data_IF_442265490528
#
_entry.id   IF_442265490528
#
_cell.length_a   1.000
_cell.length_b   1.000
_cell.length_c   1.000
_cell.angle_alpha   90.00
_cell.angle_beta   90.00
_cell.angle_gamma   90.00
#
_symmetry.space_group_name_H-M   'P 1'
#
loop_
_entity.id
_entity.type
_entity.pdbx_description
1 polymer ?
#
# COMPACT_ATOMS: atom_id res chain seq x y z
N UNK A 1 5.92 -11.72 22.88
CA UNK A 1 5.71 -10.13 22.80
C UNK A 1 5.63 -9.90 20.98
N UNK A 2 4.23 -8.75 20.46
CA UNK A 2 4.16 -9.00 19.51
C UNK A 2 5.03 -7.24 19.32
N UNK A 3 6.35 -7.36 19.07
CA UNK A 3 6.48 -5.92 18.04
C UNK A 3 5.83 -5.01 17.06
N UNK A 4 5.82 -4.42 16.43
CA UNK A 4 5.13 -4.11 15.53
C UNK A 4 6.02 -4.00 14.01
N UNK A 5 7.25 -4.82 14.53
CA UNK A 5 7.30 -6.07 13.53
C UNK A 5 6.87 -7.36 13.07
N UNK A 6 6.15 -7.57 14.20
CA UNK A 6 5.46 -9.08 13.96
C UNK A 6 3.71 -8.89 13.55
N UNK A 7 3.61 -7.63 13.40
CA UNK A 7 2.13 -7.26 13.06
C UNK A 7 1.80 -8.04 11.29
N UNK A 8 1.17 -9.02 11.39
CA UNK A 8 0.83 -9.58 9.77
C UNK A 8 0.72 -8.68 8.59
N UNK A 9 1.60 -8.90 7.64
CA UNK A 9 1.67 -8.05 6.31
C UNK A 9 0.96 -8.74 5.08
N UNK A 10 0.98 -8.19 4.09
CA UNK A 10 0.59 -8.53 2.93
C UNK A 10 1.38 -7.69 1.95
N UNK A 11 1.81 -8.24 0.52
CA UNK A 11 2.78 -7.18 -0.66
C UNK A 11 1.17 -7.23 -1.10
N UNK A 12 1.22 -5.79 -1.51
CA UNK A 12 -0.01 -4.62 -2.84
C UNK A 12 1.05 -4.59 -3.72
N UNK A 13 0.77 -5.48 -4.55
CA UNK A 13 1.09 -4.62 -5.97
C UNK A 13 0.11 -4.77 -7.27
N UNK A 14 1.25 -3.84 -8.33
CA UNK A 14 0.41 -3.37 -9.16
C UNK A 14 0.83 -2.76 -10.50
N UNK A 15 0.80 -3.72 -11.53
CA UNK A 15 1.57 -3.78 -12.70
C UNK A 15 0.44 -2.79 -14.03
N UNK A 16 0.68 -1.49 -14.04
CA UNK A 16 0.04 -0.48 -14.54
C UNK A 16 0.51 -0.43 -15.99
N UNK A 17 1.50 -1.31 -16.73
CA UNK A 17 2.52 -1.20 -17.38
C UNK A 17 1.57 -0.99 -19.21
N UNK A 18 0.68 -1.17 -19.05
CA UNK A 18 -0.47 -0.63 -20.17
C UNK A 18 -1.36 1.04 -19.86
N UNK A 19 -1.17 1.36 -18.99
CA UNK A 19 -1.50 2.68 -18.35
C UNK A 19 -0.13 3.71 -19.04
N UNK A 20 0.77 3.22 -18.21
CA UNK A 20 2.40 3.82 -18.73
C UNK A 20 3.06 3.20 -18.63
N UNK A 21 3.43 2.87 -20.14
CA UNK A 21 4.20 2.35 -20.83
C UNK A 21 5.96 3.02 -20.65
N UNK A 22 6.46 1.86 -20.26
CA UNK A 22 7.78 2.20 -19.66
C UNK A 22 9.04 2.54 -21.08
N UNK A 23 8.69 4.09 -20.82
CA UNK A 23 9.39 5.01 -22.07
C UNK A 23 10.87 5.11 -20.91
N UNK A 24 11.93 4.31 -21.48
CA UNK A 24 13.34 4.65 -20.94
C UNK A 24 13.77 5.04 -22.13
N UNK A 25 13.84 6.79 -22.00
CA UNK A 25 14.34 7.74 -23.12
C UNK A 25 15.31 8.33 -22.72
N UNK A 26 16.75 7.39 -23.50
CA UNK A 26 18.14 7.86 -23.41
C UNK A 26 18.64 9.33 -23.69
N UNK A 27 17.11 10.60 -24.04
CA UNK A 27 18.41 11.61 -24.09
C UNK A 27 17.33 12.53 -22.99
N UNK A 28 18.60 12.83 -22.51
CA UNK A 28 18.09 14.15 -21.14
C UNK A 28 17.14 15.02 -21.29
N UNK A 29 16.17 15.16 -20.59
CA UNK A 29 15.73 16.33 -20.10
C UNK A 29 15.38 16.10 -18.60
N UNK A 30 15.72 16.73 -17.60
CA UNK A 30 15.20 16.29 -16.12
C UNK A 30 13.42 16.15 -15.47
N UNK A 31 12.76 16.59 -16.52
CA UNK A 31 11.45 17.38 -16.28
C UNK A 31 10.38 16.60 -17.31
N UNK A 32 10.90 16.21 -18.38
CA UNK A 32 9.58 15.75 -19.50
C UNK A 32 9.19 13.85 -19.21
N UNK A 33 8.39 13.97 -18.47
CA UNK A 33 7.40 12.90 -18.51
C UNK A 33 8.55 11.56 -17.87
N UNK A 34 8.80 11.31 -16.70
CA UNK A 34 8.28 9.89 -16.28
C UNK A 34 6.77 9.78 -15.95
N UNK A 35 6.12 9.17 -16.34
CA UNK A 35 4.79 9.02 -16.27
C UNK A 35 4.56 8.33 -14.76
N UNK A 36 3.62 9.13 -14.16
CA UNK A 36 3.73 8.71 -12.66
C UNK A 36 1.95 9.45 -11.66
N UNK A 37 1.85 8.74 -11.37
CA UNK A 37 -0.10 9.06 -10.88
C UNK A 37 -0.10 8.68 -9.03
N UNK A 38 -0.05 9.71 -8.39
CA UNK A 38 -0.21 9.30 -7.25
C UNK A 38 -1.42 8.44 -6.35
N UNK A 39 -1.30 7.64 -5.81
CA UNK A 39 -2.49 6.92 -5.10
C UNK A 39 -2.46 6.45 -3.56
N UNK A 40 -3.49 7.22 -3.06
CA UNK A 40 -3.82 7.37 -1.76
C UNK A 40 -4.25 5.98 -1.61
N UNK A 41 -4.17 5.36 -0.32
CA UNK A 41 -4.67 3.83 0.22
C UNK A 41 -5.23 4.99 1.56
N UNK A 42 -6.32 4.24 2.14
CA UNK A 42 -7.28 4.60 3.15
C UNK A 42 -7.83 3.72 4.01
N UNK A 43 -7.10 3.21 5.19
CA UNK A 43 -7.18 1.91 5.56
C UNK A 43 -8.76 2.36 5.94
N UNK A 44 -9.97 1.19 6.22
CA UNK A 44 -11.13 1.31 7.10
C UNK A 44 -11.20 -0.01 7.90
N UNK A 45 -12.59 0.12 8.72
CA UNK A 45 -13.10 -1.28 9.00
C UNK A 45 -14.42 -1.66 8.34
N UNK A 46 -14.92 -2.49 7.96
CA UNK A 46 -16.30 -3.09 7.63
C UNK A 46 -16.64 -4.17 8.52
N UNK A 47 -17.69 -3.38 9.07
CA UNK A 47 -18.56 -4.50 9.93
C UNK A 47 -19.10 -5.86 9.17
N UNK A 48 -19.96 -6.31 9.93
CA UNK A 48 -20.45 -7.72 9.05
C UNK A 48 -21.64 -7.58 8.37
N UNK A 49 -22.33 -6.40 8.47
CA UNK A 49 -23.12 -6.07 7.18
C UNK A 49 -22.40 -5.48 6.14
N UNK A 50 -20.91 -5.39 5.98
CA UNK A 50 -20.47 -4.34 5.10
C UNK A 50 -20.48 -3.23 5.34
N UNK A 51 -21.36 -2.50 6.56
CA UNK A 51 -21.04 -0.83 7.07
C UNK A 51 -20.03 -0.37 7.53
N UNK A 52 -19.57 0.49 7.01
CA UNK A 52 -17.64 1.20 7.64
C UNK A 52 -18.07 1.98 8.45
N UNK A 53 -17.13 1.25 9.95
CA UNK A 53 -16.63 1.90 11.16
C UNK A 53 -16.15 3.36 10.95
N UNK A 54 -16.42 4.50 11.76
CA UNK A 54 -15.88 5.34 11.95
C UNK A 54 -14.93 6.18 11.27
N UNK A 55 -14.12 6.90 11.11
CA UNK A 55 -13.27 7.71 9.94
C UNK A 55 -11.40 7.52 10.29
N UNK A 56 -11.47 6.66 11.61
CA UNK A 56 -9.72 6.39 12.01
C UNK A 56 -9.76 5.24 13.11
N UNK A 57 -9.81 4.44 12.27
CA UNK A 57 -9.63 2.97 13.46
C UNK A 57 -8.35 2.88 14.18
N UNK A 58 -8.75 2.86 15.94
CA UNK A 58 -7.36 2.50 16.39
C UNK A 58 -7.47 0.95 17.08
N UNK A 59 -6.22 0.66 17.10
CA UNK A 59 -5.63 -0.84 17.33
C UNK A 59 -5.05 -0.33 18.86
N UNK A 60 -5.44 -1.08 19.84
CA UNK A 60 -4.44 -0.89 20.76
C UNK A 60 -3.83 -2.19 21.21
N UNK A 61 -1.93 -2.16 21.39
CA UNK A 61 -1.94 -3.79 21.29
C UNK A 61 -1.66 -3.65 22.77
N UNK A 62 -2.38 -4.03 23.76
CA UNK A 62 -2.12 -4.24 24.96
C UNK A 62 -1.40 -5.18 25.48
N UNK A 63 -0.93 -6.43 24.19
CA UNK A 63 0.36 -7.23 24.98
C UNK A 63 1.65 -6.56 24.29
N UNK A 64 2.17 -5.30 23.55
CA UNK A 64 3.21 -4.85 23.66
C UNK A 64 3.27 -4.33 24.84
N UNK A 65 5.21 -4.42 25.23
CA UNK A 65 5.17 -3.81 26.51
C UNK A 65 5.86 -2.27 26.33
N UNK A 66 6.20 -1.16 26.33
CA UNK A 66 4.70 -0.58 26.95
C UNK A 66 3.33 -0.28 25.74
N UNK A 67 2.41 -0.72 26.29
CA UNK A 67 1.21 -0.57 25.57
C UNK A 67 1.13 0.49 24.07
N UNK A 68 0.70 -0.30 23.33
CA UNK A 68 0.67 0.75 21.77
C UNK A 68 -0.39 1.28 21.43
N UNK A 69 -0.97 2.57 20.87
CA UNK A 69 -2.01 2.26 20.21
C UNK A 69 -1.02 2.62 18.31
N UNK A 70 -1.97 1.92 17.87
CA UNK A 70 -1.77 2.18 16.18
C UNK A 70 -2.67 3.05 15.80
N UNK A 71 -2.70 4.07 14.69
CA UNK A 71 -3.96 4.22 14.23
C UNK A 71 -2.92 4.87 12.94
N UNK A 72 -4.58 3.97 12.16
CA UNK A 72 -4.47 3.90 10.77
C UNK A 72 -4.71 5.05 9.53
N UNK A 73 -4.05 5.68 9.83
CA UNK A 73 -3.85 7.03 8.42
C UNK A 73 -3.77 6.63 7.38
N UNK A 74 -4.63 7.59 6.73
CA UNK A 74 -4.65 7.41 5.13
C UNK A 74 -2.74 7.55 4.60
N UNK A 75 -1.87 7.10 3.74
CA UNK A 75 -1.12 7.21 3.35
C UNK A 75 -0.61 7.20 1.92
N UNK A 76 0.28 7.64 1.25
CA UNK A 76 0.11 7.62 -0.13
C UNK A 76 1.36 6.44 -0.92
N UNK A 77 1.00 6.35 -2.01
CA UNK A 77 1.87 5.60 -2.93
C UNK A 77 2.08 5.88 -4.36
N UNK A 78 2.53 5.65 -5.11
CA UNK A 78 3.04 6.23 -6.44
C UNK A 78 2.94 4.76 -7.57
N UNK A 79 2.49 5.25 -8.85
CA UNK A 79 2.56 4.30 -9.74
C UNK A 79 4.07 5.02 -10.69
N UNK A 80 5.36 4.46 -10.37
CA UNK A 80 6.23 4.84 -10.96
C UNK A 80 6.82 3.80 -12.51
N UNK A 81 6.63 3.95 -13.29
CA UNK A 81 7.20 3.59 -14.63
C UNK A 81 6.37 2.36 -15.01
N UNK A 82 4.98 2.26 -14.43
CA UNK A 82 3.81 1.16 -14.47
C UNK A 82 3.98 0.29 -13.55
N UNK A 83 4.98 0.62 -12.39
CA UNK A 83 4.78 -0.37 -11.23
C UNK A 83 4.48 0.63 -9.63
N UNK A 84 3.31 0.07 -8.99
CA UNK A 84 3.41 0.76 -7.57
C UNK A 84 4.30 0.65 -6.40
N UNK A 85 4.69 1.59 -6.16
CA UNK A 85 5.61 1.66 -5.14
C UNK A 85 5.38 3.33 -3.98
N UNK A 86 6.48 3.28 -2.32
CA UNK A 86 6.03 4.32 -1.61
C UNK A 86 7.03 5.28 -2.82
N UNK A 87 5.67 6.76 -2.42
CA UNK A 87 7.04 7.63 -2.65
C UNK A 87 8.22 7.82 -2.65
N UNK A 88 9.11 8.26 -3.33
CA UNK A 88 10.52 8.66 -2.87
C UNK A 88 10.54 9.71 -2.27
N UNK A 89 10.53 9.66 -0.83
CA UNK A 89 11.22 10.76 0.08
C UNK A 89 12.26 10.93 -0.53
N UNK A 90 12.45 12.65 -0.67
CA UNK A 90 14.02 13.45 -1.03
C UNK A 90 15.10 13.10 -0.01
N UNK A 91 16.34 12.09 -0.12
CA UNK A 91 17.10 12.41 1.11
C UNK A 91 17.08 13.34 1.44
N UNK A 92 17.87 13.32 2.84
CA UNK A 92 17.77 14.49 3.60
C UNK A 92 19.16 15.76 2.91
N UNK A 93 19.02 16.61 3.24
CA UNK A 93 20.23 17.60 2.43
C UNK A 93 21.15 17.57 3.07
N UNK A 94 22.11 16.73 2.15
CA UNK A 94 23.71 16.10 2.43
C UNK A 94 23.87 14.67 2.50
N UNK A 95 22.93 13.94 2.60
CA UNK A 95 22.82 12.58 2.28
C UNK A 95 22.93 12.02 0.73
N UNK A 96 24.07 12.27 -0.07
CA UNK A 96 23.87 10.92 -0.88
C UNK A 96 23.44 9.51 -0.83
N UNK A 97 22.23 8.64 -1.51
CA UNK A 97 22.30 7.74 -1.03
C UNK A 97 23.04 6.67 -2.16
N UNK A 98 23.66 5.92 -1.52
CA UNK A 98 24.68 4.98 -1.73
C UNK A 98 24.07 4.62 -2.96
N UNK A 99 24.61 3.68 -4.13
CA UNK A 99 24.35 3.04 -5.47
C UNK A 99 23.65 1.90 -4.89
N UNK A 100 24.14 1.23 -4.08
CA UNK A 100 23.14 0.23 -3.39
C UNK A 100 21.83 0.55 -2.73
N UNK A 101 21.82 1.58 -2.34
CA UNK A 101 20.67 1.54 -1.84
C UNK A 101 19.48 2.37 -2.86
N UNK A 102 20.13 2.83 -4.23
CA UNK A 102 19.70 3.16 -5.22
C UNK A 102 19.21 2.55 -6.01
N UNK A 103 20.03 1.46 -6.23
CA UNK A 103 19.79 -0.06 -6.67
C UNK A 103 18.22 -1.45 -6.06
N UNK A 104 18.37 -0.90 -4.51
CA UNK A 104 17.38 -1.47 -4.06
C UNK A 104 15.83 -0.83 -3.94
N UNK A 105 15.91 0.13 -4.20
CA UNK A 105 14.53 1.09 -4.48
C UNK A 105 14.68 0.98 -5.61
N UNK A 106 14.99 0.87 -7.00
CA UNK A 106 14.92 0.34 -7.78
C UNK A 106 13.53 -0.70 -8.53
N UNK A 107 14.80 -1.64 -7.90
CA UNK A 107 14.16 -2.94 -7.44
C UNK A 107 12.71 -2.95 -6.43
N UNK A 108 12.44 -2.43 -5.76
CA UNK A 108 11.77 -2.31 -5.10
C UNK A 108 10.03 -2.07 -6.22
N UNK A 109 9.30 -3.36 -5.97
CA UNK A 109 7.71 -3.67 -6.69
C UNK A 109 7.54 -3.50 -5.27
N UNK A 110 5.76 -2.90 -5.37
CA UNK A 110 4.48 -3.10 -4.47
C UNK A 110 5.02 -2.39 -3.11
N UNK A 111 4.32 -2.36 -2.07
CA UNK A 111 4.26 -1.91 -0.79
C UNK A 111 3.62 -3.12 0.08
N UNK A 112 4.15 -2.77 1.56
CA UNK A 112 4.13 -3.96 1.88
C UNK A 112 2.80 -3.25 3.06
N UNK A 113 1.53 -3.63 3.22
CA UNK A 113 0.53 -3.49 3.73
C UNK A 113 -0.35 -4.07 4.82
N UNK A 114 -1.00 -3.96 5.60
CA UNK A 114 -1.01 -4.49 6.77
C UNK A 114 -2.03 -5.42 6.76
N UNK A 115 -2.08 -6.67 7.22
CA UNK A 115 -3.42 -7.57 6.90
C UNK A 115 -4.55 -7.80 7.75
N UNK A 116 -5.43 -8.22 7.22
CA UNK A 116 -6.56 -8.54 8.28
C UNK A 116 -5.72 -9.76 9.56
N UNK A 117 -5.97 -9.55 10.70
CA UNK A 117 -5.14 -10.31 11.66
C UNK A 117 -5.75 -10.56 12.80
N UNK A 118 -5.80 -11.65 13.61
CA UNK A 118 -6.10 -12.08 14.87
C UNK A 118 -5.34 -10.81 15.74
N UNK A 119 -4.07 -10.34 15.20
CA UNK A 119 -3.30 -9.27 16.23
C UNK A 119 -3.93 -7.85 16.10
N UNK A 120 -5.04 -7.47 15.04
CA UNK A 120 -5.91 -6.05 15.24
C UNK A 120 -6.88 -6.88 16.04
N UNK A 121 -7.15 -7.62 17.06
CA UNK A 121 -7.89 -8.00 17.55
C UNK A 121 -9.71 -7.27 17.53
N UNK A 122 -9.74 -7.33 16.37
CA UNK A 122 -11.20 -7.13 15.58
C UNK A 122 -12.64 -8.08 15.83
N UNK A 123 -13.70 -7.51 16.36
CA UNK A 123 -14.54 -8.39 16.94
C UNK A 123 -15.01 -9.03 15.36
N UNK A 124 -15.67 -10.68 15.97
CA UNK A 124 -16.10 -11.11 14.85
C UNK A 124 -16.61 -11.36 13.48
N UNK A 125 -16.89 -10.82 12.08
CA UNK A 125 -17.44 -10.36 11.12
C UNK A 125 -16.81 -9.23 10.85
N UNK A 126 -15.77 -8.20 11.23
CA UNK A 126 -14.82 -6.97 11.07
C UNK A 126 -14.18 -7.75 10.48
N UNK A 127 -13.93 -6.55 9.38
CA UNK A 127 -12.62 -6.88 8.12
C UNK A 127 -12.36 -5.18 7.65
N UNK A 128 -10.51 -5.72 7.50
CA UNK A 128 -9.37 -4.55 7.16
C UNK A 128 -10.02 -4.55 5.62
N UNK A 129 -10.46 -3.19 5.58
CA UNK A 129 -10.96 -3.11 3.77
C UNK A 129 -9.55 -1.94 3.77
N UNK A 130 -9.25 -1.39 2.56
CA UNK A 130 -8.61 -0.47 1.40
C UNK A 130 -9.51 0.30 1.02
N UNK A 131 -9.62 1.53 0.86
CA UNK A 131 -10.03 2.03 -0.41
C UNK A 131 -8.59 2.77 -0.58
N UNK A 132 -8.92 2.95 -2.50
CA UNK A 132 -7.74 3.34 -3.61
C UNK A 132 -8.38 4.34 -3.77
N UNK A 133 -7.55 5.39 -4.13
CA UNK A 133 -7.68 6.27 -4.71
C UNK A 133 -6.57 7.24 -5.56
N UNK A 134 -7.60 7.12 -6.95
CA UNK A 134 -6.58 7.44 -7.91
C UNK A 134 -6.17 9.06 -7.75
N UNK A 135 -4.69 9.74 -7.92
CA UNK A 135 -5.00 10.94 -8.24
C UNK A 135 -4.31 11.28 -9.57
N UNK A 136 -5.05 12.76 -10.07
CA UNK A 136 -4.42 12.60 -11.55
C UNK A 136 -3.19 11.98 -12.35
N UNK A 137 -3.25 11.59 -12.94
CA UNK A 137 -2.12 10.95 -13.45
C UNK A 137 -1.73 11.10 -15.37
N UNK A 138 -0.51 11.93 -15.05
CA UNK A 138 -0.04 12.68 -16.47
C UNK A 138 0.93 11.95 -17.23
N UNK A 139 0.41 10.99 -18.14
CA UNK A 139 1.10 10.76 -19.49
C UNK A 139 1.42 10.79 -20.69
N UNK A 140 2.35 11.60 -21.31
CA UNK A 140 2.45 12.07 -22.38
C UNK A 140 1.73 13.74 -22.41
N UNK A 141 1.87 14.17 -21.50
CA UNK A 141 0.91 15.76 -21.31
C UNK A 141 -0.78 15.07 -21.22
N UNK A 142 -0.60 14.42 -21.11
CA UNK A 142 -2.37 14.21 -20.66
C UNK A 142 -3.07 13.61 -19.54
N UNK A 143 -4.10 14.27 -19.01
CA UNK A 143 -4.20 13.84 -17.38
C UNK A 143 -5.10 12.68 -17.81
N UNK A 144 -5.05 11.48 -16.88
CA UNK A 144 -5.85 11.01 -16.54
C UNK A 144 -6.38 10.24 -15.36
N UNK A 145 -7.68 9.87 -15.25
CA UNK A 145 -8.10 9.63 -14.20
C UNK A 145 -8.82 8.64 -13.81
N UNK A 146 -8.59 7.79 -12.97
CA UNK A 146 -9.62 6.50 -12.78
C UNK A 146 -10.13 6.26 -11.08
N UNK A 147 -10.88 5.22 -11.79
CA UNK A 147 -12.26 5.34 -11.10
C UNK A 147 -11.86 4.48 -9.63
N UNK A 148 -12.10 5.39 -7.81
CA UNK A 148 -11.88 4.73 -6.79
C UNK A 148 -12.47 3.68 -6.52
N UNK A 149 -11.73 2.63 -6.02
CA UNK A 149 -12.61 1.24 -5.85
C UNK A 149 -12.19 0.86 -4.22
N UNK A 150 -12.89 0.04 -3.45
CA UNK A 150 -12.21 -0.34 -2.45
C UNK A 150 -11.62 -2.27 -2.68
N UNK A 151 -11.49 -2.54 -1.69
CA UNK A 151 -10.84 -4.24 -1.63
C UNK A 151 -10.57 -4.59 -0.11
N UNK A 152 -11.06 -5.86 0.15
CA UNK A 152 -10.57 -6.37 1.34
C UNK A 152 -9.38 -7.10 1.73
N UNK A 153 -8.60 -6.59 2.87
CA UNK A 153 -7.35 -7.06 3.19
C UNK A 153 -7.20 -8.51 3.41
N UNK A 154 -6.31 -8.94 2.74
CA UNK A 154 -5.98 -10.76 3.35
C UNK A 154 -6.27 -11.13 4.58
N UNK A 155 -6.34 -12.09 4.71
CA UNK A 155 -6.20 -12.80 6.53
C UNK A 155 -5.06 -13.47 6.88
N UNK A 156 -3.96 -13.12 7.20
CA UNK A 156 -2.78 -13.40 7.74
C UNK A 156 -3.37 -14.00 9.05
N UNK A 157 -2.98 -15.40 9.09
CA UNK A 157 -2.52 -15.79 10.85
C UNK A 157 -1.71 -15.97 11.55
N UNK A 158 -0.63 -16.32 10.46
CA UNK A 158 0.91 -16.76 11.02
C UNK A 158 1.92 -15.74 10.25
N UNK A 159 2.61 -15.09 11.11
CA UNK A 159 3.84 -14.26 10.37
C UNK A 159 4.97 -15.17 11.05
N UNK A 160 5.65 -15.52 12.21
CA UNK A 160 6.53 -15.96 13.08
C UNK A 160 6.59 -17.21 13.41
N UNK A 161 6.76 -18.73 11.79
CA UNK A 161 7.80 -19.55 12.46
C UNK A 161 7.92 -20.50 11.33
N UNK A 162 8.18 -19.83 10.06
CA UNK A 162 8.82 -20.62 9.06
C UNK A 162 9.87 -19.50 8.62
N UNK A 163 11.38 -20.11 8.25
CA UNK A 163 12.09 -19.97 7.64
C UNK A 163 12.04 -19.50 5.54
N UNK A 164 10.71 -19.98 5.23
CA UNK A 164 9.91 -20.04 3.96
C UNK A 164 8.93 -19.31 3.91
N UNK A 165 8.00 -18.31 5.01
CA UNK A 165 7.30 -17.69 5.38
C UNK A 165 6.80 -16.73 3.90
N UNK A 166 5.90 -16.56 3.03
CA UNK A 166 5.97 -16.05 1.42
C UNK A 166 5.04 -15.28 2.21
N UNK A 167 4.66 -13.35 2.08
CA UNK A 167 3.78 -12.71 2.17
C UNK A 167 2.59 -13.12 0.84
N UNK A 168 1.34 -12.67 1.65
CA UNK A 168 -0.20 -13.11 0.46
C UNK A 168 0.53 -11.89 -0.44
N UNK A 169 0.18 -12.39 -1.69
CA UNK A 169 0.59 -10.94 -2.80
C UNK A 169 -0.99 -10.39 -3.33
N UNK A 170 -1.36 -9.61 -3.25
CA UNK A 170 -2.42 -8.69 -3.78
C UNK A 170 -2.17 -7.72 -4.99
N UNK A 171 -2.50 -8.15 -6.24
CA UNK A 171 -2.31 -7.49 -7.54
C UNK A 171 -3.69 -6.37 -7.28
N UNK A 172 -3.06 -4.65 -7.19
CA UNK A 172 -4.58 -3.62 -7.41
C UNK A 172 -5.09 -4.24 -8.96
N UNK A 173 -4.49 -4.62 -9.86
CA UNK A 173 -5.29 -4.45 -11.37
C UNK A 173 -6.00 -5.57 -11.08
N UNK A 174 -5.98 -6.57 -10.32
CA UNK A 174 -6.99 -7.71 -10.74
C UNK A 174 -7.82 -8.18 -9.28
N UNK A 175 -7.42 -7.30 -8.45
CA UNK A 175 -8.19 -7.51 -6.75
C UNK A 175 -9.75 -7.44 -7.06
N UNK A 176 -10.38 -8.53 -6.21
CA UNK A 176 -11.58 -8.42 -6.22
C UNK A 176 -12.33 -6.71 -5.53
N UNK A 177 -13.19 -6.29 -6.13
CA UNK A 177 -13.94 -4.89 -5.76
C UNK A 177 -14.88 -5.50 -4.63
N UNK A 178 -14.53 -4.24 -3.89
CA UNK A 178 -15.23 -4.56 -2.24
C UNK A 178 -16.42 -3.26 -2.29
N UNK A 179 -17.43 -3.50 -2.14
CA UNK A 179 -18.60 -2.34 -2.28
C UNK A 179 -19.20 -2.29 -0.79
N UNK A 180 -18.56 -1.12 0.04
CA UNK A 180 -18.94 -0.73 1.17
C UNK A 180 -20.50 -0.70 1.33
N UNK A 181 -21.31 -0.56 2.35
CA UNK A 181 -22.56 -0.19 2.83
C UNK A 181 -22.90 1.18 3.05
N UNK A 182 -23.21 2.40 2.53
CA UNK A 182 -22.83 3.68 2.90
C UNK A 182 -24.12 3.67 3.68
#
# INVERSE_FOLDING_TARGET
>A
MTDIADIPWFKCVGLYGNIVPDTLDSGYRPDHFKPWGAVTFTPRIAGPDNKLAPPEPQFRLTAHTPPITLLLVPFEARIENGVLKLPRLDAPAGENPTPTEIDQQRASVGLDMLANSPALQLSSGYKLVYQVQFGTMKVLGKEHTFESFWFVAPTVNDFTTEPTWTSPTVDLTTVERFAPVV
#
